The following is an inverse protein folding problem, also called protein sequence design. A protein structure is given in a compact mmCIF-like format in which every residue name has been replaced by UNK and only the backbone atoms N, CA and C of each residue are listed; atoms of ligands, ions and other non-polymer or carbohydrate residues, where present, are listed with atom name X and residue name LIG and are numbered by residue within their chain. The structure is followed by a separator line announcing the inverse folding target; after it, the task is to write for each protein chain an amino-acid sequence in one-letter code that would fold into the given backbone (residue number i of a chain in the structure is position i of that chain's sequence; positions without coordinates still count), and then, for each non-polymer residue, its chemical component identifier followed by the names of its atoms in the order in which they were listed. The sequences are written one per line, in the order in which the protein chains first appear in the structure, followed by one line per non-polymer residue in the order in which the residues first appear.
data_IF_061632590787
#
_entry.id   IF_061632590787
#
_cell.length_a   1.000
_cell.length_b   1.000
_cell.length_c   1.000
_cell.angle_alpha   90.00
_cell.angle_beta   90.00
_cell.angle_gamma   90.00
#
_symmetry.space_group_name_H-M   'P 1'
#
loop_
_entity.id
_entity.type
_entity.pdbx_description
1 polymer ?
#
# COMPACT_ATOMS: atom_id res chain seq x y z
N UNK A 1 16.59 11.73 9.57
CA UNK A 1 15.29 12.46 9.65
C UNK A 1 15.04 12.88 8.39
N UNK A 2 14.36 11.14 7.93
CA UNK A 2 13.86 11.99 6.24
C UNK A 2 12.87 10.72 5.61
N UNK A 3 13.66 9.90 5.89
CA UNK A 3 13.06 8.36 5.78
C UNK A 3 11.67 7.86 6.16
N UNK A 4 11.11 8.30 6.79
CA UNK A 4 9.34 8.08 7.14
C UNK A 4 8.62 9.01 6.78
N UNK A 5 8.91 10.27 5.90
CA UNK A 5 8.06 11.65 5.40
C UNK A 5 7.72 10.85 4.05
N UNK A 6 8.48 10.39 3.06
CA UNK A 6 8.10 10.17 1.67
C UNK A 6 7.69 9.25 1.70
N UNK A 7 7.57 7.42 2.90
CA UNK A 7 7.02 6.68 2.30
C UNK A 7 5.30 7.24 2.88
N UNK A 8 5.37 7.84 4.00
CA UNK A 8 4.26 8.14 4.75
C UNK A 8 3.62 9.02 3.49
N UNK A 9 3.87 10.28 3.07
CA UNK A 9 2.79 10.72 1.77
C UNK A 9 2.81 10.19 0.70
N UNK A 10 3.36 8.62 0.52
CA UNK A 10 3.05 7.92 -0.64
C UNK A 10 1.71 7.18 -0.14
N UNK A 11 1.63 6.80 1.03
CA UNK A 11 0.72 6.10 1.94
C UNK A 11 -0.84 6.81 1.85
N UNK A 12 -0.41 8.04 2.12
CA UNK A 12 -1.44 9.09 2.17
C UNK A 12 -2.42 8.99 0.71
N UNK A 13 -1.38 9.08 0.03
CA UNK A 13 -1.79 9.20 -1.35
C UNK A 13 -2.51 7.60 -2.31
N UNK A 14 -2.24 6.94 -1.86
CA UNK A 14 -2.65 5.70 -1.84
C UNK A 14 -4.45 5.38 -1.36
N UNK A 15 -4.41 6.34 0.00
CA UNK A 15 -5.70 5.88 0.37
C UNK A 15 -6.44 6.87 0.01
N UNK A 16 -5.96 8.11 -0.62
CA UNK A 16 -6.90 9.23 -1.41
C UNK A 16 -7.35 8.39 -2.64
N UNK A 17 -6.04 7.64 -3.19
CA UNK A 17 -6.76 6.88 -4.69
C UNK A 17 -8.12 5.70 -4.49
N UNK A 18 -7.89 5.06 -3.39
CA UNK A 18 -8.67 4.20 -2.93
C UNK A 18 -10.38 4.88 -2.55
N UNK A 19 -10.11 5.64 -1.94
CA UNK A 19 -11.27 7.17 -1.68
C UNK A 19 -12.04 7.46 -2.90
N UNK A 20 -13.53 7.07 -2.93
CA UNK A 20 -14.18 7.15 -3.83
C UNK A 20 -15.16 8.54 -4.08
N UNK A 21 -15.58 9.46 -4.80
CA UNK A 21 -15.78 10.69 -4.44
C UNK A 21 -17.02 11.13 -3.13
N UNK A 22 -17.57 10.49 -2.12
CA UNK A 22 -18.66 11.11 -1.27
C UNK A 22 -17.69 10.47 -0.10
N UNK A 23 -16.71 9.60 -0.20
CA UNK A 23 -15.71 9.56 0.41
C UNK A 23 -14.66 10.51 0.84
N UNK A 24 -14.15 11.15 -0.20
CA UNK A 24 -13.01 12.45 -0.16
C UNK A 24 -14.09 13.65 0.44
N UNK A 25 -15.33 13.62 0.68
CA UNK A 25 -15.86 14.50 1.31
C UNK A 25 -16.02 14.68 2.74
N UNK A 26 -15.15 13.49 3.02
CA UNK A 26 -15.36 13.14 4.96
C UNK A 26 -13.93 13.39 5.58
N UNK A 27 -13.43 13.71 6.53
CA UNK A 27 -12.74 13.83 7.13
C UNK A 27 -12.22 12.18 7.23
N UNK A 28 -10.43 12.11 6.68
CA UNK A 28 -9.97 10.98 6.62
C UNK A 28 -10.40 9.90 5.67
N UNK A 29 -11.00 10.60 4.88
CA UNK A 29 -11.85 9.71 3.90
C UNK A 29 -12.63 8.58 4.42
N UNK A 30 -13.54 8.92 5.64
CA UNK A 30 -13.79 8.00 6.43
C UNK A 30 -13.20 7.06 6.65
N UNK A 31 -12.37 6.77 6.76
CA UNK A 31 -11.62 5.56 6.91
C UNK A 31 -11.85 5.19 8.30
N UNK A 32 -11.92 3.81 9.06
CA UNK A 32 -11.97 3.32 10.26
C UNK A 32 -10.68 3.71 10.64
N UNK A 33 -10.66 4.19 12.12
CA UNK A 33 -8.93 5.02 13.06
C UNK A 33 -9.63 3.59 13.72
N UNK A 34 -9.05 2.52 13.94
CA UNK A 34 -8.28 1.67 15.02
C UNK A 34 -7.38 1.51 15.38
N UNK A 35 -7.06 1.73 16.69
CA UNK A 35 -5.83 2.00 17.44
C UNK A 35 -4.97 1.08 17.82
N UNK A 36 -3.62 1.07 17.75
CA UNK A 36 -3.04 0.09 18.30
C UNK A 36 -3.50 -0.77 19.47
N UNK A 37 -3.01 -1.55 19.54
CA UNK A 37 -3.43 -2.56 20.48
C UNK A 37 -4.85 -4.02 20.15
N UNK A 38 -4.56 -4.21 18.83
CA UNK A 38 -6.00 -4.28 17.95
C UNK A 38 -5.71 -6.28 18.31
N UNK A 39 -6.68 -7.12 18.56
CA UNK A 39 -6.62 -8.56 18.55
C UNK A 39 -6.65 -9.06 17.36
N UNK A 40 -6.55 -10.03 16.92
CA UNK A 40 -6.08 -11.19 15.96
C UNK A 40 -7.52 -10.57 14.93
N UNK A 41 -8.37 -10.47 14.97
CA UNK A 41 -9.94 -10.40 14.54
C UNK A 41 -9.52 -9.18 13.75
N UNK A 42 -9.68 -8.10 14.96
CA UNK A 42 -9.36 -6.76 14.54
C UNK A 42 -8.25 -6.10 13.84
N UNK A 43 -7.02 -6.89 13.72
CA UNK A 43 -6.19 -6.99 12.67
C UNK A 43 -6.34 -7.46 11.81
N UNK A 44 -6.91 -8.52 11.47
CA UNK A 44 -7.60 -9.07 10.18
C UNK A 44 -8.51 -8.58 9.14
N UNK A 45 -9.41 -7.57 10.04
CA UNK A 45 -10.00 -6.80 9.41
C UNK A 45 -9.50 -5.44 8.47
N UNK A 46 -8.36 -5.30 9.77
CA UNK A 46 -7.64 -4.25 9.40
C UNK A 46 -6.62 -4.02 8.25
N UNK A 47 -6.09 -5.24 7.73
CA UNK A 47 -4.95 -5.89 6.81
C UNK A 47 -6.36 -5.41 5.75
N UNK A 48 -7.71 -5.71 5.80
CA UNK A 48 -8.51 -6.50 4.82
C UNK A 48 -8.63 -5.24 3.81
N UNK A 49 -8.60 -3.88 5.24
CA UNK A 49 -9.05 -2.57 4.25
C UNK A 49 -7.78 -1.92 3.70
N UNK A 50 -6.16 -2.78 4.28
CA UNK A 50 -4.95 -2.27 3.98
C UNK A 50 -4.38 -2.70 2.59
N UNK A 51 -5.13 -4.01 1.90
CA UNK A 51 -4.60 -4.46 1.03
C UNK A 51 -4.74 -3.78 -0.04
N UNK A 52 -5.37 -2.76 -0.58
CA UNK A 52 -5.53 -1.90 -1.60
C UNK A 52 -4.32 -1.26 -1.70
N UNK A 53 -4.96 -0.17 -0.53
CA UNK A 53 -4.31 1.01 -0.28
C UNK A 53 -2.33 0.49 -0.63
N UNK A 54 -1.98 -0.59 0.48
CA UNK A 54 -0.65 -0.90 0.22
C UNK A 54 -0.09 -1.56 -0.89
N UNK A 55 -1.13 -1.99 -1.80
CA UNK A 55 -1.07 -2.34 -3.62
C UNK A 55 -0.42 -0.72 -4.29
N UNK A 56 -1.04 0.38 -3.65
CA UNK A 56 -0.78 1.16 -4.75
C UNK A 56 0.61 1.94 -3.97
N UNK A 57 0.76 1.87 -2.60
CA UNK A 57 1.83 2.13 -2.12
C UNK A 57 2.93 1.73 -3.00
N UNK A 58 3.11 0.02 -2.83
CA UNK A 58 3.81 -0.46 -3.56
C UNK A 58 4.27 -0.04 -5.30
N UNK A 59 3.37 -0.01 -5.67
CA UNK A 59 3.24 0.42 -7.06
C UNK A 59 3.97 2.08 -7.40
N UNK A 60 3.24 2.61 -6.27
CA UNK A 60 4.36 4.31 -6.43
C UNK A 60 5.53 4.42 -5.71
N UNK A 61 5.74 3.50 -4.98
CA UNK A 61 7.39 3.10 -4.50
C UNK A 61 8.58 2.69 -5.72
N UNK A 62 7.84 1.43 -6.40
CA UNK A 62 8.50 1.22 -7.47
C UNK A 62 8.81 2.36 -8.54
N UNK A 63 7.50 3.09 -9.00
CA UNK A 63 7.37 3.92 -10.15
C UNK A 63 8.88 5.14 -9.34
N UNK A 64 8.51 5.25 -8.34
CA UNK A 64 9.24 6.35 -7.69
C UNK A 64 11.07 6.00 -7.48
N UNK A 65 11.28 4.72 -7.60
CA UNK A 65 12.57 4.12 -7.35
C UNK A 65 12.98 4.01 -6.21
N UNK A 66 12.13 4.04 -5.01
CA UNK A 66 12.04 3.98 -3.54
C UNK A 66 11.42 2.84 -3.22
N UNK A 67 12.18 2.35 -1.82
CA UNK A 67 11.97 0.71 -1.47
C UNK A 67 10.84 0.93 -0.75
N UNK A 68 10.04 0.01 -0.47
CA UNK A 68 8.66 -0.71 -0.26
C UNK A 68 9.04 -1.05 0.84
N UNK A 69 8.13 -1.05 2.25
CA UNK A 69 8.15 -1.81 3.30
C UNK A 69 6.24 -1.92 3.92
N UNK A 70 5.87 -3.30 3.68
CA UNK A 70 4.45 -3.21 3.81
C UNK A 70 4.41 -3.22 5.55
N UNK A 71 3.50 -2.61 6.08
CA UNK A 71 3.11 -1.79 7.11
C UNK A 71 2.28 -2.75 8.32
N UNK A 72 2.17 -3.31 9.17
CA UNK A 72 0.97 -4.14 9.55
C UNK A 72 0.81 -3.52 10.86
N UNK A 73 1.19 -1.94 11.10
CA UNK A 73 0.52 -1.15 12.01
C UNK A 73 -0.21 -1.39 13.00
N UNK A 74 0.33 -2.06 14.46
CA UNK A 74 -0.01 -2.93 15.35
C UNK A 74 1.50 -3.00 15.51
N UNK A 75 1.92 -1.84 17.07
CA UNK A 75 3.26 -1.59 17.86
C UNK A 75 2.82 -2.66 19.13
N UNK A 76 1.82 -2.09 19.58
CA UNK A 76 1.47 -2.75 20.90
C UNK A 76 0.50 -3.39 20.77
N UNK A 77 -0.13 -4.07 19.52
CA UNK A 77 -0.96 -5.28 19.51
C UNK A 77 -0.52 -6.46 20.44
N UNK A 78 -1.71 -7.31 21.19
CA UNK A 78 -1.20 -8.21 21.79
C UNK A 78 -0.97 -9.53 20.83
N UNK A 79 -0.72 -9.55 19.47
CA UNK A 79 -0.45 -10.03 18.56
C UNK A 79 0.45 -9.74 17.59
N UNK A 80 1.74 -10.19 16.97
CA UNK A 80 2.54 -10.00 16.22
C UNK A 80 1.61 -10.45 15.00
N UNK A 81 1.68 -9.89 13.85
CA UNK A 81 0.92 -9.98 12.52
C UNK A 81 1.94 -10.57 11.41
N UNK A 82 1.39 -11.88 10.92
CA UNK A 82 1.79 -12.08 9.89
C UNK A 82 2.31 -11.58 8.75
N UNK A 83 3.48 -10.52 8.75
CA UNK A 83 4.17 -9.43 7.66
C UNK A 83 4.17 -10.43 6.28
N UNK A 84 4.72 -11.73 6.40
CA UNK A 84 4.54 -12.16 5.61
C UNK A 84 3.27 -12.40 4.59
N UNK A 85 2.26 -13.14 5.32
CA UNK A 85 1.35 -13.32 4.73
C UNK A 85 0.20 -12.24 4.19
N UNK A 86 0.73 -11.67 5.32
CA UNK A 86 -0.29 -10.04 4.62
C UNK A 86 0.59 -9.30 3.62
N UNK A 87 2.27 -9.43 3.29
CA UNK A 87 2.56 -8.79 2.29
C UNK A 87 2.60 -9.80 0.28
N UNK A 88 1.96 -11.43 1.09
CA UNK A 88 1.70 -11.42 -0.17
C UNK A 88 0.43 -11.20 -0.59
N UNK A 89 -0.60 -11.25 0.20
CA UNK A 89 -2.14 -10.39 -0.17
C UNK A 89 -1.87 -9.28 -0.64
N UNK A 90 -0.97 -8.32 -0.42
CA UNK A 90 -0.71 -6.98 -1.24
C UNK A 90 -0.21 -7.31 -2.71
N UNK A 91 1.17 -7.89 -2.75
CA UNK A 91 1.39 -8.65 -4.21
C UNK A 91 -0.01 -9.56 -4.96
N UNK A 92 0.05 -9.70 -4.44
CA UNK A 92 -1.88 -10.41 -5.47
C UNK A 92 -2.13 -9.75 -5.94
N UNK A 93 -2.80 -8.42 -4.85
CA UNK A 93 -2.99 -7.28 -5.46
C UNK A 93 -2.52 -6.61 -6.43
N UNK A 94 -1.15 -6.31 -5.95
CA UNK A 94 -0.56 -5.60 -7.47
C UNK A 94 -0.49 -6.36 -9.04
N UNK A 95 -0.60 -7.86 -8.84
CA UNK A 95 -0.40 -9.00 -9.61
C UNK A 95 -1.52 -8.40 -10.55
N UNK A 96 -2.78 -8.27 -9.71
CA UNK A 96 -4.32 -8.36 -10.37
C UNK A 96 -3.77 -6.65 -11.18
N UNK A 97 -3.91 -5.74 -10.35
CA UNK A 97 -3.59 -4.89 -10.87
C UNK A 97 -2.70 -4.27 -12.08
N UNK A 98 -1.43 -4.94 -12.28
CA UNK A 98 -1.03 -5.11 -13.81
C UNK A 98 -1.61 -5.62 -14.65
N UNK A 99 -2.32 -6.50 -14.52
CA UNK A 99 -3.38 -7.53 -14.91
C UNK A 99 -4.38 -6.83 -15.81
N UNK A 100 -5.14 -6.71 -14.88
CA UNK A 100 -6.56 -6.14 -15.08
C UNK A 100 -6.90 -4.05 -15.63
N UNK A 101 -5.66 -3.91 -15.14
CA UNK A 101 -5.05 -2.53 -15.90
C UNK A 101 -5.45 -2.06 -14.61
N UNK A 102 -4.96 -0.73 -14.10
CA UNK A 102 -4.64 0.38 -13.03
C UNK A 102 -5.51 1.32 -13.08
N UNK A 103 -6.08 1.98 -12.05
CA UNK A 103 -7.41 2.99 -12.26
C UNK A 103 -6.83 4.13 -12.68
N UNK A 104 -7.44 5.20 -13.21
CA UNK A 104 -7.08 6.34 -13.92
C UNK A 104 -6.06 7.31 -12.69
N UNK A 105 -6.68 7.15 -11.78
CA UNK A 105 -5.96 8.22 -10.47
C UNK A 105 -4.50 7.31 -10.37
N UNK A 106 -4.55 6.47 -10.09
CA UNK A 106 -3.36 6.19 -9.66
C UNK A 106 -2.22 5.81 -11.15
N UNK A 107 -2.58 5.62 -11.98
CA UNK A 107 -2.21 5.46 -13.26
C UNK A 107 -1.36 6.86 -13.48
N UNK A 108 -2.40 7.70 -13.10
CA UNK A 108 -2.14 9.26 -13.50
C UNK A 108 -0.74 9.27 -12.91
N UNK A 109 -0.45 9.09 -11.45
CA UNK A 109 0.18 9.32 -10.47
C UNK A 109 1.50 8.49 -10.81
N UNK A 110 1.69 7.50 -11.01
CA UNK A 110 2.54 6.24 -11.31
C UNK A 110 3.52 6.92 -12.48
N UNK A 111 2.69 7.42 -14.07
CA UNK A 111 3.28 8.10 -14.89
C UNK A 111 4.19 9.33 -14.57
N UNK A 112 3.84 10.33 -13.89
CA UNK A 112 4.25 11.73 -13.39
C UNK A 112 5.48 11.25 -12.23
N UNK A 113 5.16 9.83 -11.54
CA UNK A 113 6.90 9.88 -10.77
C UNK A 113 7.42 9.17 -11.55
N UNK A 114 7.27 8.26 -12.73
CA UNK A 114 8.17 7.63 -13.66
C UNK A 114 9.19 8.94 -14.45
N UNK A 115 8.01 9.73 -15.16
CA UNK A 115 8.21 11.14 -15.73
C UNK A 115 9.74 11.56 -14.81
N UNK A 116 9.32 11.77 -13.50
CA UNK A 116 10.20 12.85 -12.18
C UNK A 116 11.53 12.05 -12.03
N UNK A 117 11.30 10.48 -11.78
CA UNK A 117 12.59 9.94 -11.70
C UNK A 117 12.72 9.34 -12.50
N UNK A 118 12.40 9.04 -13.79
CA UNK A 118 13.49 8.61 -15.00
C UNK A 118 13.48 6.97 -14.55
N UNK A 119 12.10 6.53 -13.98
CA UNK A 119 12.24 5.01 -14.27
C UNK A 119 11.35 4.31 -15.40
N UNK A 120 12.26 2.84 -15.37
CA UNK A 120 11.25 2.15 -16.55
C UNK A 120 9.53 2.03 -16.38
N UNK A 121 9.25 1.37 -17.66
CA UNK A 121 7.34 0.90 -17.18
C UNK A 121 7.11 0.18 -16.49
N UNK A 122 6.44 -0.05 -15.05
CA UNK A 122 6.33 -1.11 -14.25
C UNK A 122 5.65 -2.46 -14.50
N UNK A 123 7.01 -3.72 -14.54
CA UNK A 123 6.73 -4.43 -15.07
C UNK A 123 6.06 -5.77 -13.74
N UNK A 124 6.28 -6.73 -13.59
CA UNK A 124 5.52 -7.90 -12.27
C UNK A 124 6.66 -8.17 -11.78
N UNK A 125 8.03 -8.34 -12.27
CA UNK A 125 9.32 -8.36 -12.04
C UNK A 125 10.10 -7.46 -10.93
N UNK A 126 9.25 -6.63 -11.04
CA UNK A 126 9.86 -5.41 -9.94
C UNK A 126 8.88 -5.81 -9.16
N UNK A 127 8.28 -6.29 -8.84
CA UNK A 127 7.49 -6.63 -7.16
C UNK A 127 8.02 -8.64 -7.29
N UNK A 128 9.04 -8.80 -6.23
CA UNK A 128 9.15 -9.68 -6.04
C UNK A 128 8.35 -10.64 -5.26
N UNK A 129 7.69 -11.73 -5.22
CA UNK A 129 7.50 -12.62 -4.35
C UNK A 129 8.17 -12.46 -2.92
N UNK A 130 7.40 -12.32 -1.67
CA UNK A 130 7.74 -12.43 -0.51
C UNK A 130 8.21 -13.83 0.17
N UNK A 131 9.21 -14.28 0.06
CA UNK A 131 9.64 -15.77 0.31
C UNK A 131 9.40 -15.71 1.81
N UNK A 132 9.60 -17.35 2.47
CA UNK A 132 9.48 -17.44 3.75
C UNK A 132 10.70 -16.89 3.97
N UNK A 133 11.01 -16.08 5.09
CA UNK A 133 12.50 -16.34 5.97
C UNK A 133 12.96 -17.31 6.24
N UNK A 134 13.81 -18.25 5.58
CA UNK A 134 14.67 -19.26 5.65
C UNK A 134 15.51 -18.95 7.07
#
# INVERSE_FOLDING_TARGET
FAHGFFASALHEISHWCVAGKARRERVDFGYWYCPDGRDAMTQSQFEDVEVKPQAYEWLFCVAAGFPFNVSCDNLEGDVEPDRIAFQRRVHARVMTLLEQGIPERPARFIRALQHYYQTPTLTAEHFPWPEDLH
#
